data_IF_407007910768
#
_entry.id   IF_407007910768
#
_cell.length_a   1.000
_cell.length_b   1.000
_cell.length_c   1.000
_cell.angle_alpha   90.00
_cell.angle_beta   90.00
_cell.angle_gamma   90.00
#
_symmetry.space_group_name_H-M   'P 1'
#
loop_
_entity.id
_entity.type
_entity.pdbx_description
1 polymer ?
#
# COMPACT_ATOMS: atom_id res chain seq x y z
N UNK A 1 -8.98 32.97 23.32
CA UNK A 1 -10.13 31.78 23.12
C UNK A 1 -9.16 30.61 22.28
N UNK A 2 -7.68 31.14 22.37
CA UNK A 2 -6.99 29.76 21.55
C UNK A 2 -6.65 28.64 21.93
N UNK A 3 -6.61 28.59 23.15
CA UNK A 3 -5.52 27.12 23.54
C UNK A 3 -6.90 25.98 23.77
N UNK A 4 -7.74 26.16 24.13
CA UNK A 4 -8.85 25.34 24.27
C UNK A 4 -9.28 24.22 22.59
N UNK A 5 -9.17 25.22 21.76
CA UNK A 5 -9.69 24.81 20.22
C UNK A 5 -8.20 23.62 20.05
N UNK A 6 -6.58 23.94 20.51
CA UNK A 6 -5.87 22.89 19.60
C UNK A 6 -5.53 21.53 20.61
N UNK A 7 -6.36 21.75 21.96
CA UNK A 7 -6.54 20.23 22.44
C UNK A 7 -7.98 19.77 21.80
N UNK A 8 -9.10 20.20 21.32
CA UNK A 8 -10.16 19.31 20.33
C UNK A 8 -9.62 18.90 19.02
N UNK A 9 -8.70 19.48 18.33
CA UNK A 9 -7.93 18.81 17.45
C UNK A 9 -7.40 17.59 17.74
N UNK A 10 -7.29 16.98 18.65
CA UNK A 10 -6.97 15.50 18.81
C UNK A 10 -8.04 14.64 18.76
N UNK A 11 -8.89 15.25 19.48
CA UNK A 11 -10.16 14.40 19.96
C UNK A 11 -11.11 14.21 19.00
N UNK A 12 -11.17 13.84 17.67
CA UNK A 12 -11.46 12.78 16.82
C UNK A 12 -10.86 11.59 16.32
N UNK A 13 -10.66 11.14 17.80
CA UNK A 13 -10.22 9.70 17.86
C UNK A 13 -11.10 9.09 18.84
N UNK A 14 -12.56 9.79 19.05
CA UNK A 14 -13.64 8.36 19.85
C UNK A 14 -14.99 8.98 19.06
N UNK A 15 -15.45 7.87 18.56
CA UNK A 15 -17.05 7.84 17.91
C UNK A 15 -17.17 8.27 16.89
N UNK A 16 -17.00 6.87 16.00
CA UNK A 16 -18.27 6.53 15.11
C UNK A 16 -18.84 4.69 15.07
N UNK A 17 -18.70 4.25 16.25
CA UNK A 17 -19.18 2.62 15.79
C UNK A 17 -20.33 2.76 15.38
N UNK A 18 -20.75 2.60 14.05
CA UNK A 18 -21.83 1.63 13.56
C UNK A 18 -21.37 0.07 13.11
N UNK A 19 -21.80 -0.63 13.72
CA UNK A 19 -22.08 -2.42 13.43
C UNK A 19 -22.91 -2.60 12.33
N UNK A 20 -22.17 -3.54 11.62
CA UNK A 20 -23.20 -4.09 10.79
C UNK A 20 -22.69 -5.63 10.25
N UNK A 21 -23.22 -6.75 10.04
CA UNK A 21 -23.30 -7.74 10.69
C UNK A 21 -22.65 -8.68 9.84
N UNK A 22 -21.76 -9.59 10.72
CA UNK A 22 -20.94 -10.77 10.23
C UNK A 22 -22.35 -12.01 9.57
N UNK A 23 -21.77 -11.76 8.49
CA UNK A 23 -22.34 -13.06 7.46
C UNK A 23 -21.87 -13.96 7.56
N UNK A 24 -22.17 -15.17 8.23
CA UNK A 24 -22.00 -16.42 8.35
C UNK A 24 -21.55 -17.15 7.20
N UNK A 25 -20.35 -17.60 6.81
CA UNK A 25 -20.25 -18.48 5.93
C UNK A 25 -19.49 -19.70 6.20
N UNK A 26 -20.76 -20.97 6.24
CA UNK A 26 -20.27 -22.19 6.73
C UNK A 26 -19.52 -23.01 5.47
N UNK A 27 -18.17 -23.38 6.22
CA UNK A 27 -17.25 -24.11 5.61
C UNK A 27 -17.75 -25.61 5.48
N UNK A 28 -18.27 -26.19 4.57
CA UNK A 28 -18.80 -27.36 4.35
C UNK A 28 -17.53 -28.47 4.48
N UNK A 29 -17.10 -29.30 5.26
CA UNK A 29 -16.28 -29.99 5.67
C UNK A 29 -16.83 -31.14 4.69
N UNK A 30 -15.89 -31.86 3.69
CA UNK A 30 -15.48 -33.00 3.17
C UNK A 30 -14.51 -33.67 3.34
N UNK A 31 -14.50 -35.22 3.45
CA UNK A 31 -14.01 -35.88 4.37
C UNK A 31 -12.85 -36.63 3.17
N UNK A 32 -11.68 -37.16 3.22
CA UNK A 32 -11.26 -38.29 2.17
C UNK A 32 -12.15 -39.28 2.48
N UNK A 33 -11.46 -40.27 0.77
CA UNK A 33 -11.41 -41.87 1.31
C UNK A 33 -10.19 -41.72 -0.43
N UNK A 34 -9.89 -42.94 0.12
CA UNK A 34 -8.32 -43.38 -0.50
C UNK A 34 -8.90 -44.41 -1.38
N UNK A 35 -8.15 -44.64 -2.66
CA UNK A 35 -7.02 -45.82 -2.98
C UNK A 35 -6.75 -46.07 -4.42
N UNK A 36 -5.65 -46.59 -4.42
CA UNK A 36 -5.48 -47.23 -5.41
C UNK A 36 -4.10 -47.29 -6.72
N UNK A 37 -3.08 -47.19 -6.98
CA UNK A 37 -2.37 -48.33 -7.30
C UNK A 37 -1.40 -48.05 -8.89
N UNK A 38 -0.07 -48.01 -9.13
CA UNK A 38 0.61 -48.06 -9.84
C UNK A 38 0.46 -48.02 -11.52
N UNK A 39 1.05 -47.37 -11.76
CA UNK A 39 1.86 -47.51 -13.45
C UNK A 39 1.19 -46.28 -14.52
N UNK A 40 2.10 -45.58 -15.01
CA UNK A 40 2.23 -44.56 -16.31
C UNK A 40 2.76 -43.80 -16.36
N UNK A 41 4.06 -43.44 -16.83
CA UNK A 41 4.82 -41.96 -16.87
C UNK A 41 3.55 -41.90 -18.33
N UNK A 42 2.79 -40.32 -18.10
CA UNK A 42 1.74 -39.54 -19.00
C UNK A 42 2.41 -38.68 -18.82
N UNK A 43 3.32 -38.00 -19.96
CA UNK A 43 3.39 -36.76 -20.58
C UNK A 43 2.43 -35.63 -20.76
N UNK A 44 1.68 -35.16 -19.51
CA UNK A 44 0.82 -34.48 -19.35
C UNK A 44 1.45 -32.75 -19.83
N UNK A 45 1.34 -31.94 -20.86
CA UNK A 45 1.35 -30.91 -20.89
C UNK A 45 -0.11 -30.32 -20.20
N UNK A 46 0.20 -30.35 -18.50
CA UNK A 46 -0.54 -29.28 -17.75
C UNK A 46 0.37 -28.19 -17.90
N UNK A 47 -0.44 -27.04 -18.19
CA UNK A 47 0.08 -25.86 -17.73
C UNK A 47 0.96 -25.78 -16.41
N UNK A 48 1.66 -25.32 -16.14
CA UNK A 48 3.04 -25.69 -15.15
C UNK A 48 2.32 -24.66 -14.16
N UNK A 49 2.09 -25.64 -12.54
CA UNK A 49 1.20 -25.18 -11.60
C UNK A 49 2.72 -24.61 -11.40
N UNK A 50 2.42 -23.32 -11.26
CA UNK A 50 3.19 -22.42 -10.39
C UNK A 50 4.07 -22.18 -9.03
N UNK A 51 2.64 -23.29 -8.38
CA UNK A 51 3.39 -23.33 -6.80
C UNK A 51 4.05 -24.45 -6.40
N UNK A 52 4.62 -25.13 -7.43
CA UNK A 52 5.23 -26.16 -7.37
C UNK A 52 6.66 -26.01 -7.66
N UNK A 53 7.27 -25.45 -7.37
CA UNK A 53 8.69 -25.28 -7.93
C UNK A 53 9.37 -26.60 -6.22
N UNK A 54 9.62 -27.73 -6.81
CA UNK A 54 10.31 -28.69 -6.36
C UNK A 54 10.94 -28.45 -5.61
N UNK A 55 11.32 -29.14 -4.28
CA UNK A 55 11.84 -29.12 -3.35
C UNK A 55 12.77 -28.07 -2.42
N UNK A 56 13.08 -26.85 -3.04
CA UNK A 56 13.40 -25.57 -2.55
C UNK A 56 12.38 -24.31 -2.26
N UNK A 57 12.59 -24.04 -0.90
CA UNK A 57 11.23 -23.09 -0.55
C UNK A 57 12.09 -21.94 -1.18
N UNK A 58 11.78 -21.10 -1.96
CA UNK A 58 12.25 -19.70 -2.39
C UNK A 58 12.09 -18.57 -1.06
N UNK A 59 13.27 -17.74 -1.04
CA UNK A 59 13.41 -16.81 -0.26
C UNK A 59 12.42 -15.98 -0.47
N UNK A 60 11.50 -15.34 0.52
CA UNK A 60 9.99 -14.30 0.54
C UNK A 60 10.94 -13.16 -0.14
N UNK A 61 11.60 -12.61 -0.16
CA UNK A 61 12.46 -12.01 -1.41
C UNK A 61 12.12 -11.82 -2.92
N UNK A 62 12.75 -13.56 -2.70
CA UNK A 62 12.34 -13.97 -4.56
C UNK A 62 10.83 -13.87 -5.03
N UNK A 63 10.15 -14.67 -4.06
CA UNK A 63 8.69 -14.38 -3.98
C UNK A 63 8.16 -13.54 -4.64
N UNK A 64 8.39 -12.40 -3.87
CA UNK A 64 7.97 -10.91 -3.51
C UNK A 64 8.33 -10.79 -5.44
N UNK A 65 9.26 -10.38 -5.57
CA UNK A 65 10.18 -9.94 -7.11
C UNK A 65 9.25 -10.76 -8.24
N UNK A 66 9.07 -11.97 -8.18
CA UNK A 66 8.56 -13.31 -8.71
C UNK A 66 6.81 -12.74 -9.09
N UNK A 67 5.92 -12.43 -8.04
CA UNK A 67 4.87 -11.95 -7.86
C UNK A 67 4.48 -10.75 -8.53
N UNK A 68 5.62 -10.01 -8.58
CA UNK A 68 5.54 -8.61 -8.75
C UNK A 68 6.08 -8.81 -10.55
N UNK A 69 6.68 -8.84 -11.24
CA UNK A 69 7.01 -9.71 -12.70
C UNK A 69 5.65 -10.18 -13.16
N UNK A 70 4.85 -11.12 -12.39
CA UNK A 70 3.72 -11.74 -12.90
C UNK A 70 2.70 -11.07 -12.71
N UNK A 71 2.33 -9.91 -12.22
CA UNK A 71 1.04 -9.08 -11.97
C UNK A 71 0.32 -9.68 -11.13
N UNK A 72 1.05 -10.29 -10.26
CA UNK A 72 -0.15 -10.92 -9.17
C UNK A 72 -1.21 -10.21 -8.20
N UNK A 73 -2.32 -10.28 -8.49
CA UNK A 73 -3.52 -9.69 -7.80
C UNK A 73 -3.01 -9.36 -5.94
N UNK A 74 -3.75 -8.19 -4.83
CA UNK A 74 -3.48 -8.33 -4.28
C UNK A 74 -3.82 -9.49 -3.09
N UNK A 75 -4.69 -9.99 -3.17
CA UNK A 75 -5.54 -11.11 -2.62
C UNK A 75 -4.75 -12.45 -2.70
N UNK A 76 -4.05 -12.83 -3.90
CA UNK A 76 -3.21 -13.44 -4.04
C UNK A 76 -2.21 -13.76 -2.93
N UNK A 77 -1.42 -12.63 -2.99
CA UNK A 77 -0.09 -11.81 -2.34
C UNK A 77 -0.57 -12.02 -0.54
N UNK A 78 -1.70 -11.54 -0.35
CA UNK A 78 -2.35 -11.54 1.26
C UNK A 78 -2.41 -13.04 1.59
N UNK A 79 -3.40 -13.59 0.67
CA UNK A 79 -3.23 -15.18 1.22
C UNK A 79 -2.22 -15.95 0.93
N UNK A 80 -1.58 -15.91 0.11
CA UNK A 80 0.35 -16.38 0.59
C UNK A 80 0.74 -15.86 1.54
N UNK A 81 0.56 -14.61 2.03
CA UNK A 81 1.24 -14.61 3.32
C UNK A 81 0.58 -14.37 4.61
N UNK A 82 -0.36 -15.02 4.25
CA UNK A 82 -1.70 -15.59 5.73
C UNK A 82 -1.79 -14.22 6.01
N UNK A 83 -2.11 -13.20 5.51
CA UNK A 83 -2.82 -12.05 5.87
C UNK A 83 -4.55 -12.07 5.71
N UNK A 84 -5.03 -12.58 5.07
CA UNK A 84 -6.74 -12.46 4.61
C UNK A 84 -7.30 -12.47 6.22
N UNK A 85 -7.92 -11.62 5.97
CA UNK A 85 -9.01 -11.53 7.29
C UNK A 85 -8.70 -10.87 8.67
N UNK A 86 -7.49 -10.10 8.37
CA UNK A 86 -6.90 -9.56 9.39
C UNK A 86 -7.18 -8.02 8.65
N UNK A 87 -7.79 -6.97 9.80
CA UNK A 87 -7.71 -5.69 9.47
C UNK A 87 -7.26 -5.31 11.06
N UNK A 88 -6.86 -3.74 10.43
CA UNK A 88 -6.01 -2.48 11.59
C UNK A 88 -5.35 -3.36 12.34
N UNK A 89 -4.82 -2.61 13.37
CA UNK A 89 -3.82 -3.46 14.43
C UNK A 89 -3.42 -5.14 13.76
N UNK A 90 -4.33 -5.49 13.99
CA UNK A 90 -4.30 -7.15 13.89
C UNK A 90 -3.51 -7.39 12.50
N UNK A 91 -3.88 -6.84 11.16
CA UNK A 91 -2.71 -6.57 9.81
C UNK A 91 -1.74 -5.95 10.48
N UNK A 92 -1.44 -4.90 10.81
CA UNK A 92 -0.44 -4.10 10.73
C UNK A 92 0.36 -4.67 11.67
N UNK A 93 0.67 -5.15 12.75
CA UNK A 93 1.10 -5.93 13.83
C UNK A 93 1.53 -7.06 13.36
N UNK A 94 0.92 -8.00 12.26
CA UNK A 94 1.49 -8.97 11.83
C UNK A 94 2.86 -9.20 11.48
N UNK A 95 3.72 -9.82 11.63
CA UNK A 95 5.04 -9.88 11.10
C UNK A 95 5.20 -10.09 9.68
N UNK A 96 3.94 -10.79 8.86
CA UNK A 96 4.24 -10.95 7.17
C UNK A 96 3.61 -9.57 6.89
N UNK A 97 3.53 -8.47 7.16
CA UNK A 97 2.55 -7.58 6.60
C UNK A 97 3.41 -6.75 5.93
N UNK A 98 4.78 -6.52 6.90
CA UNK A 98 6.45 -6.21 5.95
C UNK A 98 6.55 -6.40 4.69
N UNK A 99 6.17 -7.81 4.15
CA UNK A 99 6.47 -8.02 3.10
C UNK A 99 5.11 -7.89 2.00
N UNK A 100 3.69 -7.57 2.29
CA UNK A 100 3.15 -6.72 1.81
C UNK A 100 3.09 -5.28 1.55
N UNK A 101 3.76 -4.43 2.06
CA UNK A 101 4.04 -3.27 2.13
C UNK A 101 5.27 -3.40 0.74
N UNK A 102 5.99 -4.24 0.86
CA UNK A 102 7.11 -4.72 0.07
C UNK A 102 6.94 -4.45 -1.26
N UNK A 103 5.80 -5.60 -1.33
CA UNK A 103 5.57 -6.04 -2.24
C UNK A 103 4.77 -4.76 -3.60
N UNK A 104 4.02 -3.79 -3.06
CA UNK A 104 3.51 -3.14 -3.18
C UNK A 104 4.08 -1.59 -3.69
N UNK A 105 4.98 -1.48 -2.54
CA UNK A 105 6.30 -0.13 -2.87
C UNK A 105 7.15 -0.37 -3.91
N UNK A 106 7.90 -1.83 -3.84
CA UNK A 106 8.39 -2.58 -5.17
C UNK A 106 7.76 -2.68 -6.60
N UNK A 107 6.51 -3.12 -6.29
CA UNK A 107 5.45 -3.04 -7.87
C UNK A 107 5.45 -1.57 -8.19
N UNK A 108 4.90 -0.42 -7.25
CA UNK A 108 4.76 0.78 -7.95
C UNK A 108 6.30 0.89 -8.49
N UNK A 109 7.09 1.03 -7.53
CA UNK A 109 8.37 1.65 -7.90
C UNK A 109 8.84 0.73 -9.57
N UNK A 110 8.88 -0.44 -9.71
CA UNK A 110 9.20 -0.98 -10.90
C UNK A 110 8.25 -0.58 -12.03
N UNK A 111 6.82 0.08 -12.01
CA UNK A 111 5.78 0.09 -12.99
C UNK A 111 6.48 2.07 -13.08
N UNK A 112 6.52 2.60 -12.28
CA UNK A 112 7.11 4.26 -12.40
C UNK A 112 6.04 5.08 -12.21
N UNK A 113 4.85 4.49 -11.15
CA UNK A 113 3.60 4.68 -10.83
C UNK A 113 3.63 6.42 -10.20
N UNK A 114 2.76 7.36 -10.52
CA UNK A 114 2.22 8.47 -9.83
C UNK A 114 2.34 8.13 -8.15
N UNK A 115 2.52 9.22 -7.33
CA UNK A 115 1.93 9.22 -6.27
C UNK A 115 0.34 9.03 -6.25
N UNK A 116 -0.15 9.53 -7.17
CA UNK A 116 -1.79 9.01 -7.39
C UNK A 116 -1.95 7.99 -7.51
N UNK A 117 -1.48 7.73 -8.59
CA UNK A 117 -1.97 5.60 -8.74
C UNK A 117 -1.86 4.81 -7.63
N UNK A 118 -1.05 5.48 -6.80
CA UNK A 118 -0.53 4.86 -5.67
C UNK A 118 -1.72 4.99 -4.46
N UNK A 119 -1.89 6.39 -4.51
CA UNK A 119 -3.46 6.49 -3.48
C UNK A 119 -4.42 5.91 -3.97
N UNK A 120 -4.65 6.05 -5.18
CA UNK A 120 -6.03 5.41 -5.95
C UNK A 120 -5.92 4.03 -5.43
N UNK A 121 -4.87 3.01 -6.01
CA UNK A 121 -5.10 1.77 -6.00
C UNK A 121 -4.88 1.50 -4.44
N UNK A 122 -4.30 2.22 -3.02
CA UNK A 122 -5.27 1.96 -1.61
C UNK A 122 -5.89 2.56 -1.69
N UNK A 123 -7.13 3.00 -2.58
CA UNK A 123 -8.84 3.33 -1.83
C UNK A 123 -8.66 4.95 -0.83
N UNK A 124 -7.61 5.43 -1.09
CA UNK A 124 -7.27 6.30 0.46
C UNK A 124 -8.50 8.13 0.35
N UNK A 125 -9.86 7.41 0.90
CA UNK A 125 -10.28 8.57 0.98
C UNK A 125 -10.63 8.81 2.43
N UNK A 126 -11.34 10.61 2.63
CA UNK A 126 -11.33 10.92 3.76
C UNK A 126 -12.58 10.60 4.48
N UNK A 127 -12.53 10.14 5.58
CA UNK A 127 -14.06 9.65 6.27
C UNK A 127 -13.93 7.99 6.97
N UNK A 128 -13.30 6.85 6.12
CA UNK A 128 -13.31 5.53 6.76
C UNK A 128 -11.81 5.15 6.99
N UNK A 129 -11.42 6.12 8.24
CA UNK A 129 -10.21 6.05 8.75
C UNK A 129 -10.28 4.77 9.64
N UNK A 130 -10.71 3.41 9.29
CA UNK A 130 -9.80 2.41 9.28
C UNK A 130 -8.43 2.00 8.71
N UNK A 131 -8.29 3.21 7.88
CA UNK A 131 -6.82 3.59 7.22
C UNK A 131 -5.32 3.56 7.98
N UNK A 132 -5.19 3.50 9.56
CA UNK A 132 -3.85 3.90 9.70
C UNK A 132 -2.88 3.10 9.06
N UNK A 133 -3.36 1.92 8.13
CA UNK A 133 -2.40 0.47 7.93
C UNK A 133 -1.80 1.13 6.50
N UNK A 134 -2.75 1.75 5.73
CA UNK A 134 -2.44 2.04 4.21
C UNK A 134 -1.90 2.72 4.12
N UNK A 135 -2.00 3.84 4.57
CA UNK A 135 -1.46 5.22 4.68
C UNK A 135 0.09 4.73 5.28
N UNK A 136 0.54 3.72 6.04
CA UNK A 136 2.06 3.79 6.04
C UNK A 136 2.45 3.18 4.14
N UNK A 137 1.58 2.49 3.90
CA UNK A 137 2.20 1.89 2.72
C UNK A 137 2.37 2.81 1.72
N UNK A 138 1.66 4.13 1.81
CA UNK A 138 1.73 5.20 1.30
C UNK A 138 3.14 6.06 1.11
N UNK A 139 2.83 6.16 2.48
CA UNK A 139 3.99 7.27 3.59
C UNK A 139 5.67 6.54 2.81
N UNK A 140 5.56 4.55 3.17
CA UNK A 140 7.05 3.88 2.50
C UNK A 140 7.14 4.40 0.87
N UNK A 141 5.79 4.37 0.26
CA UNK A 141 5.96 5.01 -1.07
C UNK A 141 7.00 5.77 -1.48
N UNK A 142 6.18 6.90 -1.26
CA UNK A 142 6.53 8.40 -1.30
C UNK A 142 8.55 8.27 -0.65
N UNK A 143 8.58 8.23 0.53
CA UNK A 143 9.94 7.52 0.99
C UNK A 143 11.08 7.01 0.09
N UNK A 144 10.91 5.89 -0.53
CA UNK A 144 11.59 5.09 -1.39
C UNK A 144 11.71 6.10 -2.73
N UNK A 145 10.27 6.62 -3.18
CA UNK A 145 10.59 7.25 -4.82
C UNK A 145 11.12 8.92 -4.36
N UNK A 146 11.07 9.43 -3.30
CA UNK A 146 12.01 10.82 -2.82
C UNK A 146 13.49 10.44 -2.79
N UNK A 147 13.90 9.06 -2.37
CA UNK A 147 15.48 9.09 -2.37
C UNK A 147 15.94 8.70 -3.69
N UNK A 148 15.01 8.11 -4.50
CA UNK A 148 15.05 7.73 -6.38
C UNK A 148 14.97 9.31 -6.98
N UNK A 149 14.56 10.22 -6.55
CA UNK A 149 14.24 10.96 -6.88
C UNK A 149 15.48 12.10 -6.49
N UNK A 150 16.28 11.54 -5.80
CA UNK A 150 17.75 12.60 -5.88
C UNK A 150 18.68 12.06 -7.42
N UNK A 151 18.59 10.96 -7.92
CA UNK A 151 19.20 10.89 -9.14
C UNK A 151 18.18 10.76 -10.70
N UNK A 152 17.09 11.69 -10.66
CA UNK A 152 16.11 11.78 -11.74
C UNK A 152 16.17 13.50 -11.84
N UNK A 153 16.03 13.70 -12.51
CA UNK A 153 16.42 15.17 -13.20
C UNK A 153 15.04 16.06 -12.54
N UNK A 154 15.02 17.23 -12.44
CA UNK A 154 13.68 17.56 -11.74
C UNK A 154 12.47 17.79 -12.55
N UNK A 155 12.63 18.03 -13.88
CA UNK A 155 11.53 18.46 -14.53
C UNK A 155 10.43 16.73 -14.59
N UNK A 156 11.28 16.30 -14.68
CA UNK A 156 10.12 14.63 -14.03
C UNK A 156 9.59 14.65 -12.87
N UNK A 157 9.88 15.38 -12.39
CA UNK A 157 9.10 15.06 -10.42
C UNK A 157 7.82 15.06 -10.64
N UNK A 158 7.25 16.15 -11.36
CA UNK A 158 5.80 16.10 -11.19
C UNK A 158 4.90 15.38 -11.62
N UNK A 159 5.69 14.30 -13.14
CA UNK A 159 5.20 13.12 -13.10
C UNK A 159 4.96 12.31 -12.48
N UNK A 160 5.69 12.26 -11.25
CA UNK A 160 5.55 11.34 -9.99
C UNK A 160 4.62 11.71 -8.95
N UNK A 161 5.22 12.99 -8.34
CA UNK A 161 4.81 13.22 -7.24
C UNK A 161 3.29 14.26 -7.39
N UNK A 162 3.53 15.18 -8.84
CA UNK A 162 1.98 15.55 -9.10
C UNK A 162 0.68 15.35 -9.53
N UNK A 163 0.00 15.97 -9.18
CA UNK A 163 -1.60 15.88 -9.32
C UNK A 163 -2.21 15.19 -8.12
N UNK A 164 -3.33 14.43 -8.31
CA UNK A 164 -3.98 14.34 -6.95
C UNK A 164 -5.05 15.22 -6.11
N UNK A 165 -6.11 14.72 -5.16
CA UNK A 165 -6.66 15.21 -4.91
C UNK A 165 -6.50 16.47 -3.65
N UNK A 166 -6.72 17.69 -3.17
CA UNK A 166 -6.49 18.39 -2.06
C UNK A 166 -5.44 17.35 -0.97
N UNK A 167 -6.43 16.42 -0.41
CA UNK A 167 -5.71 15.68 0.53
C UNK A 167 -4.81 15.13 0.34
N UNK A 168 -4.82 14.79 -0.71
CA UNK A 168 -3.39 14.21 -1.15
C UNK A 168 -2.04 14.98 -1.22
N UNK A 169 -2.22 16.13 -1.70
CA UNK A 169 -1.39 16.69 -2.15
C UNK A 169 -0.80 17.57 -0.61
N UNK A 170 -1.56 17.89 0.02
CA UNK A 170 -0.96 18.05 1.52
C UNK A 170 -0.96 17.32 2.16
N UNK A 171 -0.74 15.62 1.99
CA UNK A 171 -0.20 14.48 2.48
C UNK A 171 1.49 14.44 2.33
N UNK A 172 1.09 14.29 0.54
CA UNK A 172 2.28 14.67 0.12
C UNK A 172 3.60 15.81 0.89
N UNK A 173 2.72 16.88 0.65
CA UNK A 173 3.63 18.16 1.22
C UNK A 173 4.27 17.63 2.75
N UNK A 174 3.32 17.10 3.55
CA UNK A 174 3.36 16.57 5.03
C UNK A 174 4.70 15.77 4.93
N UNK A 175 4.69 14.88 4.09
CA UNK A 175 5.87 13.67 3.81
C UNK A 175 7.03 14.53 3.96
N UNK A 176 7.19 14.86 2.53
CA UNK A 176 8.43 15.19 2.13
C UNK A 176 8.81 16.19 3.45
N UNK A 177 8.34 16.92 3.73
CA UNK A 177 8.96 17.82 4.61
C UNK A 177 9.56 17.13 5.74
N UNK A 178 8.68 16.06 6.06
CA UNK A 178 9.14 15.12 7.64
C UNK A 178 10.71 14.35 6.78
N UNK A 179 10.76 14.04 5.65
CA UNK A 179 11.78 13.72 5.08
C UNK A 179 12.68 14.49 4.52
N UNK A 180 13.09 15.86 5.11
CA UNK A 180 13.53 16.96 5.25
C UNK A 180 13.76 17.73 3.61
N UNK A 181 13.14 17.51 3.08
CA UNK A 181 13.02 18.69 1.68
C UNK A 181 11.93 19.99 2.28
N UNK A 182 12.80 20.79 2.57
CA UNK A 182 12.32 21.98 2.96
C UNK A 182 12.21 23.40 1.92
N UNK A 183 13.55 22.76 0.95
CA UNK A 183 13.29 24.08 -0.38
C UNK A 183 12.12 23.94 -1.14
N UNK A 184 11.26 25.30 -0.51
CA UNK A 184 10.00 25.72 -1.83
C UNK A 184 9.91 25.26 -2.96
N UNK A 185 11.40 25.65 -3.90
CA UNK A 185 11.23 24.85 -5.12
C UNK A 185 11.26 23.60 -5.48
N UNK A 186 11.98 22.89 -4.82
CA UNK A 186 11.83 21.49 -4.75
C UNK A 186 10.29 20.32 -4.61
N UNK A 187 10.10 21.18 -3.76
CA UNK A 187 8.30 21.08 -3.26
C UNK A 187 7.37 21.32 -4.09
N UNK A 188 7.74 22.33 -4.75
CA UNK A 188 6.70 23.02 -6.22
C UNK A 188 7.14 22.00 -7.28
N UNK A 189 8.09 21.52 -7.30
CA UNK A 189 8.75 21.09 -8.47
C UNK A 189 7.89 19.60 -8.67
N UNK A 190 8.06 18.98 -7.39
CA UNK A 190 7.19 17.95 -7.03
C UNK A 190 5.83 17.93 -7.02
N UNK A 191 5.15 18.44 -6.59
CA UNK A 191 3.77 18.97 -6.16
C UNK A 191 3.07 19.48 -6.85
N UNK A 192 3.48 20.48 -7.35
CA UNK A 192 2.90 21.40 -8.90
C UNK A 192 2.41 22.41 -7.09
N UNK A 193 2.30 23.89 -7.89
CA UNK A 193 2.24 25.40 -7.69
C UNK A 193 0.69 24.83 -6.48
N UNK A 194 -0.30 23.94 -7.26
CA UNK A 194 -1.51 23.31 -6.81
C UNK A 194 -1.67 22.80 -4.97
N UNK A 195 -0.22 22.29 -5.14
CA UNK A 195 0.13 21.90 -3.64
C UNK A 195 0.80 22.32 -2.63
N UNK A 196 1.16 23.25 -2.74
CA UNK A 196 1.92 24.13 -1.99
C UNK A 196 0.57 25.14 -1.73
N UNK A 197 -0.30 25.37 -2.60
CA UNK A 197 -1.61 26.04 -2.06
C UNK A 197 -2.47 25.19 -1.33
N UNK A 198 -2.71 23.93 -1.30
CA UNK A 198 -3.38 23.08 -0.73
C UNK A 198 -2.91 23.19 0.46
N UNK A 199 -1.61 23.18 0.79
CA UNK A 199 -0.86 23.18 2.10
C UNK A 199 -0.98 24.51 2.64
N UNK A 200 -0.56 25.34 2.06
CA UNK A 200 -0.61 26.96 2.56
C UNK A 200 -2.14 27.05 3.26
N UNK A 201 -3.34 26.82 2.60
CA UNK A 201 -4.48 27.09 3.19
C UNK A 201 -5.23 26.24 3.98
N UNK A 202 -4.28 25.01 4.76
CA UNK A 202 -4.32 24.03 5.59
C UNK A 202 -3.74 24.21 6.81
N UNK A 203 -2.44 25.10 6.70
CA UNK A 203 -1.53 25.39 8.11
C UNK A 203 -0.81 26.68 7.81
N UNK A 204 -0.86 27.37 7.09
CA UNK A 204 -0.23 29.11 7.24
C UNK A 204 -1.25 29.63 7.06
N UNK A 205 -2.25 29.84 6.79
CA UNK A 205 -3.75 30.93 6.63
C UNK A 205 -3.27 32.40 5.99
N UNK A 206 -3.83 32.35 4.80
CA UNK A 206 -4.15 33.15 4.11
C UNK A 206 -5.19 33.89 4.39
#
# INVERSE_FOLDING_TARGET
MGLMLRFLLLSVFALLSVAVKATEFHHTKISRTTTSVYGGRLLRTDAMNDDQSRGLTMPIGLRIKSWIKKGKPDEYVMDKLKLTGLIGRALTEDPNFKYFQKFKVDGWLKKEASTTTAWDDLDIALGEVTKVDTFRIYEQYITELNKKAENIHWDQWSNLFGGGSETELVAKVLILKKLGRTNAFDIGNMVGSTGLLAYSRQFEEI
#
